data_IF_182243568888
#
_entry.id   IF_182243568888
#
_cell.length_a   1.000
_cell.length_b   1.000
_cell.length_c   1.000
_cell.angle_alpha   90.00
_cell.angle_beta   90.00
_cell.angle_gamma   90.00
#
_symmetry.space_group_name_H-M   'P 1'
#
loop_
_entity.id
_entity.type
_entity.pdbx_description
1 polymer ?
#
# COMPACT_ATOMS: atom_id res chain seq x y z
N UNK A 1 22.60 0.40 -8.37
CA UNK A 1 22.16 -0.77 -9.50
C UNK A 1 22.53 -1.33 -9.99
N UNK A 2 22.47 -2.55 -10.62
CA UNK A 2 22.60 -3.33 -11.78
C UNK A 2 22.54 -3.05 -13.29
N UNK A 3 21.59 -1.70 -13.46
CA UNK A 3 21.28 -1.18 -14.09
C UNK A 3 19.57 -1.84 -15.24
N UNK A 4 19.39 -2.58 -13.79
CA UNK A 4 18.06 -3.35 -14.72
C UNK A 4 17.10 -2.36 -14.03
N UNK A 5 15.67 -2.33 -14.55
CA UNK A 5 14.66 -1.08 -14.42
C UNK A 5 14.02 -1.64 -13.08
N UNK A 6 13.45 -1.10 -12.31
CA UNK A 6 12.84 -1.67 -11.05
C UNK A 6 11.48 -1.43 -11.02
N UNK A 7 10.77 -1.87 -10.48
CA UNK A 7 9.05 -1.75 -10.86
C UNK A 7 8.68 -2.03 -11.89
N UNK A 8 7.51 -3.10 -12.42
CA UNK A 8 6.55 -2.47 -13.16
C UNK A 8 4.93 -2.49 -13.20
N UNK A 9 4.81 -1.26 -14.22
CA UNK A 9 3.02 -0.94 -14.55
C UNK A 9 3.11 -1.78 -15.77
N UNK A 10 2.55 -2.57 -15.27
CA UNK A 10 1.75 -3.60 -16.29
C UNK A 10 0.97 -2.68 -17.54
N UNK A 11 0.48 -2.10 -16.76
CA UNK A 11 -0.78 -1.32 -17.49
C UNK A 11 -1.10 0.26 -17.07
N UNK A 12 -1.70 1.34 -17.47
CA UNK A 12 -1.87 2.61 -17.27
C UNK A 12 -1.53 3.78 -18.20
N UNK A 13 -1.59 4.86 -17.81
CA UNK A 13 -0.11 6.26 -18.19
C UNK A 13 0.60 5.84 -19.03
N UNK A 14 1.13 6.24 -19.84
CA UNK A 14 1.85 6.91 -20.21
C UNK A 14 2.66 7.88 -20.49
N UNK A 15 4.33 8.16 -20.87
CA UNK A 15 4.26 9.73 -20.99
C UNK A 15 3.82 10.64 -22.26
N UNK A 16 2.86 9.61 -23.27
CA UNK A 16 2.14 10.45 -24.07
C UNK A 16 0.90 9.83 -23.65
N UNK A 17 0.40 9.98 -22.47
CA UNK A 17 -1.36 10.32 -22.45
C UNK A 17 -1.34 11.52 -21.97
N UNK A 18 -2.85 11.61 -22.51
CA UNK A 18 -3.22 13.38 -22.65
C UNK A 18 -4.15 13.30 -20.98
N UNK A 19 -4.20 14.44 -20.94
CA UNK A 19 -5.11 15.33 -19.58
C UNK A 19 -6.25 14.01 -19.54
N UNK A 20 -6.99 14.35 -20.70
CA UNK A 20 -8.13 13.42 -20.72
C UNK A 20 -8.03 11.71 -20.31
N UNK A 21 -7.07 11.36 -21.12
CA UNK A 21 -6.36 10.13 -20.36
C UNK A 21 -6.02 10.08 -18.78
N UNK A 22 -5.98 10.95 -18.13
CA UNK A 22 -5.22 11.10 -17.06
C UNK A 22 -6.53 11.27 -16.03
N UNK A 23 -7.57 12.11 -16.54
CA UNK A 23 -9.27 12.04 -16.14
C UNK A 23 -9.63 10.81 -16.01
N UNK A 24 -9.75 10.27 -17.34
CA UNK A 24 -10.72 8.99 -17.10
C UNK A 24 -9.98 8.01 -16.44
N UNK A 25 -8.41 7.93 -16.39
CA UNK A 25 -7.81 7.31 -15.41
C UNK A 25 -8.17 7.21 -13.60
N UNK A 26 -7.89 8.33 -13.45
CA UNK A 26 -7.99 8.81 -12.17
C UNK A 26 -9.42 8.61 -11.30
N UNK A 27 -10.31 9.32 -12.71
CA UNK A 27 -11.74 9.09 -12.20
C UNK A 27 -12.77 7.58 -12.22
N UNK A 28 -12.07 6.67 -12.43
CA UNK A 28 -12.69 5.33 -12.92
C UNK A 28 -12.62 4.27 -11.37
N UNK A 29 -13.47 4.17 -10.93
CA UNK A 29 -13.52 3.06 -9.85
C UNK A 29 -13.35 2.08 -9.91
N UNK A 30 -12.74 1.40 -11.14
CA UNK A 30 -12.07 0.14 -10.87
C UNK A 30 -10.83 0.16 -10.85
N UNK A 31 -9.90 1.11 -10.87
CA UNK A 31 -9.38 1.77 -11.34
C UNK A 31 -8.40 2.29 -9.46
N UNK A 32 -9.65 3.19 -9.16
CA UNK A 32 -8.82 4.14 -8.05
C UNK A 32 -10.40 4.54 -7.09
N UNK A 33 -10.41 3.24 -6.65
CA UNK A 33 -11.96 3.37 -5.61
C UNK A 33 -12.02 4.25 -4.47
N UNK A 34 -13.15 5.02 -4.63
CA UNK A 34 -13.63 5.84 -3.89
C UNK A 34 -12.89 5.88 -2.14
N UNK A 35 -12.17 6.52 -1.58
CA UNK A 35 -12.12 5.87 -0.20
C UNK A 35 -10.52 5.23 0.00
N UNK A 36 -9.86 5.37 -0.97
CA UNK A 36 -8.46 4.79 -0.93
C UNK A 36 -7.72 5.45 -1.08
N UNK A 37 -6.30 5.86 -1.05
CA UNK A 37 -5.30 6.43 -1.31
C UNK A 37 -3.70 5.34 -1.62
N UNK A 38 -2.92 6.00 -2.57
CA UNK A 38 -1.71 5.77 -2.49
C UNK A 38 -0.93 6.45 -1.43
N UNK A 39 -0.38 5.13 -0.52
CA UNK A 39 0.70 5.81 0.95
C UNK A 39 2.47 5.40 0.27
N UNK A 40 2.72 5.00 -0.93
CA UNK A 40 4.00 5.19 -1.33
C UNK A 40 4.27 6.40 -2.32
N UNK A 41 5.50 7.21 -2.27
CA UNK A 41 6.48 7.96 -3.11
C UNK A 41 5.93 7.24 -4.46
N UNK A 42 5.45 7.98 -5.54
CA UNK A 42 5.43 7.56 -7.03
C UNK A 42 6.92 6.93 -7.64
N UNK A 43 7.08 6.47 -8.79
CA UNK A 43 7.44 5.98 -9.47
C UNK A 43 8.37 5.04 -8.44
N UNK A 44 8.19 4.47 -7.28
CA UNK A 44 8.68 3.37 -6.79
C UNK A 44 8.07 2.41 -7.26
N UNK A 45 7.65 2.03 -8.37
CA UNK A 45 6.99 0.78 -9.14
C UNK A 45 5.80 0.23 -8.51
N UNK A 46 4.82 1.22 -8.50
CA UNK A 46 3.09 0.97 -7.95
C UNK A 46 2.47 0.12 -8.44
N UNK A 47 1.89 -0.97 -9.23
CA UNK A 47 0.59 -1.52 -9.48
C UNK A 47 -0.32 -1.43 -8.44
N UNK A 48 -1.05 0.02 -8.66
CA UNK A 48 -1.95 0.73 -8.43
C UNK A 48 -3.13 -0.18 -7.02
N UNK A 49 -2.56 -0.62 -6.31
CA UNK A 49 -3.87 -1.56 -5.47
C UNK A 49 -3.40 -0.13 -3.81
N UNK A 50 -4.92 0.55 -3.74
CA UNK A 50 -4.62 1.77 -2.94
C UNK A 50 -5.03 1.13 -1.12
N UNK A 51 -4.61 1.64 -0.63
CA UNK A 51 -4.65 1.12 1.25
C UNK A 51 -5.92 2.16 1.43
N UNK A 52 -7.04 1.41 1.48
CA UNK A 52 -7.84 2.30 2.54
C UNK A 52 -7.48 3.20 3.27
N UNK A 53 -8.17 4.39 3.02
CA UNK A 53 -8.33 6.02 3.75
C UNK A 53 -9.02 6.00 5.21
N UNK A 54 -9.96 4.87 5.46
CA UNK A 54 -10.88 5.54 6.79
C UNK A 54 -10.15 4.43 7.74
N UNK A 55 -10.61 4.04 8.86
CA UNK A 55 -10.27 3.92 10.47
C UNK A 55 -8.93 3.20 10.14
N UNK A 56 -8.13 4.25 10.11
CA UNK A 56 -6.65 3.99 10.16
C UNK A 56 -6.33 3.81 11.65
N UNK A 57 -7.01 4.21 12.42
CA UNK A 57 -6.67 3.30 13.75
C UNK A 57 -7.03 2.10 13.88
N UNK A 58 -7.44 1.58 13.27
CA UNK A 58 -7.07 -0.22 12.93
C UNK A 58 -6.30 -0.63 12.31
N UNK A 59 -5.48 0.13 11.70
CA UNK A 59 -4.49 -0.64 10.34
C UNK A 59 -2.96 -0.39 10.70
N UNK A 60 -2.37 -0.37 12.08
CA UNK A 60 -1.10 -0.15 12.70
C UNK A 60 -0.12 -1.58 11.87
N UNK A 61 1.05 -1.72 11.87
CA UNK A 61 1.84 -0.68 11.69
C UNK A 61 0.91 -0.08 10.25
N UNK A 62 1.54 1.29 9.75
CA UNK A 62 0.81 1.92 8.94
C UNK A 62 1.47 1.98 7.76
N UNK A 63 0.70 1.76 6.71
CA UNK A 63 0.98 2.01 4.99
C UNK A 63 1.07 0.67 4.84
N UNK A 64 1.18 -0.07 3.52
CA UNK A 64 1.68 -1.04 3.08
C UNK A 64 2.70 -2.00 3.65
N UNK A 65 3.89 -1.15 3.76
CA UNK A 65 5.06 -1.61 3.56
C UNK A 65 5.65 -1.51 5.39
N UNK A 66 4.36 -1.11 5.97
CA UNK A 66 5.00 -0.51 8.03
C UNK A 66 5.51 -0.12 8.32
N UNK A 67 6.27 0.59 7.58
CA UNK A 67 7.58 2.04 7.41
C UNK A 67 7.21 2.52 8.82
N UNK A 68 5.84 2.95 9.52
CA UNK A 68 5.38 3.52 10.30
C UNK A 68 5.16 3.00 11.79
N UNK A 69 5.18 3.30 12.78
CA UNK A 69 4.36 2.68 13.60
C UNK A 69 3.29 3.57 14.58
N UNK A 70 3.65 4.51 14.51
CA UNK A 70 2.43 5.59 14.69
C UNK A 70 1.96 6.50 13.67
N UNK A 71 0.71 6.90 13.76
CA UNK A 71 -0.17 7.54 12.68
C UNK A 71 0.10 8.97 12.33
N UNK A 72 0.41 9.80 13.04
CA UNK A 72 1.30 10.95 13.53
C UNK A 72 2.57 11.16 12.31
N UNK A 73 3.24 10.19 12.10
CA UNK A 73 4.43 10.07 11.60
C UNK A 73 3.93 9.81 9.96
N UNK A 74 3.25 8.48 10.09
CA UNK A 74 2.56 8.08 9.06
C UNK A 74 1.56 9.34 7.87
N UNK A 75 0.96 10.36 9.00
CA UNK A 75 0.06 11.31 8.59
C UNK A 75 1.35 12.05 8.09
N UNK A 76 2.54 12.90 8.36
CA UNK A 76 3.44 13.55 8.25
C UNK A 76 4.10 12.79 7.06
N UNK A 77 4.26 11.71 6.40
CA UNK A 77 4.63 10.83 5.26
C UNK A 77 3.86 11.38 4.18
N UNK A 78 2.18 11.70 4.72
CA UNK A 78 1.53 11.45 3.74
C UNK A 78 1.26 12.93 3.28
N UNK A 79 1.85 13.70 3.96
CA UNK A 79 1.47 15.13 3.36
C UNK A 79 2.45 15.81 2.97
N UNK A 80 3.36 15.16 3.29
CA UNK A 80 5.33 15.72 2.75
C UNK A 80 5.72 14.99 1.69
N UNK A 81 5.23 13.48 1.57
CA UNK A 81 5.85 12.74 0.39
C UNK A 81 4.53 12.40 -0.65
N UNK A 82 3.79 11.70 -0.37
CA UNK A 82 2.18 11.68 -0.82
C UNK A 82 1.44 12.23 -1.80
N UNK A 83 0.74 13.54 -0.80
CA UNK A 83 0.22 14.30 -1.30
C UNK A 83 0.69 15.96 -1.98
N UNK A 84 2.02 16.13 -1.94
CA UNK A 84 2.58 16.99 -2.13
C UNK A 84 4.41 16.10 -2.68
N UNK A 85 4.60 15.36 -3.53
CA UNK A 85 5.75 14.70 -4.06
C UNK A 85 6.56 15.67 -4.35
N UNK A 86 6.21 17.10 -4.35
CA UNK A 86 7.34 18.35 -5.13
C UNK A 86 8.19 18.95 -4.07
N UNK A 87 7.61 18.34 -2.30
CA UNK A 87 8.42 18.21 -1.31
C UNK A 87 9.51 17.22 -1.71
N UNK A 88 9.93 16.12 -2.01
CA UNK A 88 11.28 15.42 -2.90
C UNK A 88 11.86 16.31 -3.41
N UNK A 89 11.93 17.19 -3.93
CA UNK A 89 12.85 17.92 -4.55
C UNK A 89 13.39 19.14 -3.67
N UNK A 90 12.67 19.64 -2.53
CA UNK A 90 13.39 20.07 -0.98
C UNK A 90 14.79 19.38 -1.01
N UNK A 91 15.92 19.96 -0.57
CA UNK A 91 16.90 19.34 0.19
C UNK A 91 16.97 17.90 1.01
N UNK A 92 16.11 17.99 1.35
CA UNK A 92 15.72 17.00 2.37
C UNK A 92 14.81 15.82 1.62
N UNK A 93 13.77 16.27 0.93
CA UNK A 93 13.71 15.25 0.26
C UNK A 93 14.25 14.27 -0.55
N UNK A 94 15.50 15.13 -1.14
CA UNK A 94 16.26 14.31 -2.02
C UNK A 94 17.36 13.55 -1.77
N UNK A 95 17.43 13.87 -0.12
CA UNK A 95 18.17 13.09 0.52
C UNK A 95 17.86 11.77 1.23
N UNK A 96 16.34 12.07 1.78
CA UNK A 96 15.30 10.82 1.99
C UNK A 96 14.86 9.90 0.64
N UNK A 97 14.93 10.27 -0.57
CA UNK A 97 14.80 9.52 -1.32
C UNK A 97 16.02 8.46 -1.73
N UNK A 98 17.09 9.25 -1.56
CA UNK A 98 18.89 9.10 -1.64
C UNK A 98 18.85 7.90 -0.35
N UNK A 99 18.73 8.30 0.44
CA UNK A 99 18.48 7.09 1.69
C UNK A 99 18.04 5.84 1.30
N UNK A 100 16.58 6.00 0.49
CA UNK A 100 16.07 4.71 0.12
C UNK A 100 16.76 3.89 -0.68
N UNK A 101 16.64 5.05 -1.90
CA UNK A 101 16.95 4.39 -3.22
C UNK A 101 18.59 4.38 -3.78
N UNK A 102 19.65 4.85 -2.82
CA UNK A 102 20.73 5.44 -3.31
C UNK A 102 20.55 5.96 -4.41
N UNK A 103 21.84 5.45 -5.81
CA UNK A 103 21.49 6.01 -6.74
C UNK A 103 20.51 5.63 -7.66
N UNK A 104 19.50 4.84 -7.52
CA UNK A 104 18.13 4.68 -7.83
C UNK A 104 16.90 5.92 -7.44
N UNK A 105 17.06 5.91 -6.33
CA UNK A 105 16.47 7.01 -5.72
C UNK A 105 16.87 8.88 -6.52
N UNK A 106 18.68 8.65 -6.55
CA UNK A 106 18.45 9.52 -7.29
C UNK A 106 17.81 9.99 -8.62
N UNK A 107 18.25 8.39 -9.39
CA UNK A 107 17.28 8.63 -10.71
C UNK A 107 15.78 9.06 -10.56
N UNK A 108 15.07 8.55 -9.53
CA UNK A 108 13.85 8.68 -9.34
C UNK A 108 13.40 10.72 -8.92
N UNK A 109 14.03 11.21 -8.54
CA UNK A 109 14.60 12.78 -7.83
C UNK A 109 14.33 13.26 -9.59
N UNK A 110 15.32 12.82 -10.34
CA UNK A 110 15.63 13.34 -11.76
C UNK A 110 14.24 12.91 -12.80
N UNK A 111 13.35 11.67 -12.68
CA UNK A 111 12.36 11.81 -12.97
C UNK A 111 11.10 12.79 -12.56
N UNK A 112 11.24 13.07 -11.63
CA UNK A 112 10.03 14.39 -10.99
C UNK A 112 10.66 15.41 -11.59
N UNK A 113 12.22 15.91 -11.15
CA UNK A 113 12.46 17.51 -12.04
C UNK A 113 11.72 17.11 -13.45
N UNK A 114 12.35 16.15 -14.47
CA UNK A 114 11.63 16.21 -15.60
C UNK A 114 10.01 16.55 -15.69
N UNK A 115 9.72 15.63 -15.01
CA UNK A 115 8.28 15.66 -15.12
C UNK A 115 7.24 16.87 -14.83
N UNK A 116 7.64 17.26 -13.58
CA UNK A 116 7.69 18.83 -13.25
C UNK A 116 8.25 20.18 -13.86
N UNK A 117 8.64 20.37 -14.54
CA UNK A 117 9.44 21.65 -15.07
C UNK A 117 8.78 21.03 -16.57
N UNK A 118 7.91 19.51 -17.33
CA UNK A 118 7.35 19.95 -18.42
C UNK A 118 5.88 20.11 -18.14
N UNK A 119 5.67 20.33 -16.78
CA UNK A 119 3.90 20.56 -16.66
C UNK A 119 4.23 22.22 -16.21
N UNK A 120 4.87 22.90 -16.74
CA UNK A 120 5.28 24.78 -16.16
C UNK A 120 4.73 25.34 -14.65
N UNK A 121 4.25 23.72 -13.48
CA UNK A 121 3.52 24.15 -12.92
C UNK A 121 4.50 24.33 -11.75
N UNK A 122 3.79 26.41 -11.02
CA UNK A 122 5.24 26.94 -10.11
C UNK A 122 4.36 26.94 -9.06
N UNK A 123 5.08 27.51 -8.00
CA UNK A 123 4.49 28.05 -6.75
C UNK A 123 4.93 26.68 -5.59
N UNK A 124 5.46 25.31 -5.66
CA UNK A 124 6.06 24.39 -4.91
C UNK A 124 7.04 24.65 -4.44
N UNK A 125 6.87 24.07 -2.83
CA UNK A 125 6.01 22.94 -2.16
C UNK A 125 4.38 23.86 -1.98
N UNK A 126 3.49 22.83 -2.33
CA UNK A 126 2.01 23.51 -1.35
C UNK A 126 1.71 23.30 -0.38
N UNK A 127 2.26 21.76 0.00
CA UNK A 127 2.04 21.65 1.63
C UNK A 127 3.21 22.70 2.29
N UNK A 128 2.65 23.48 3.52
CA UNK A 128 3.93 23.86 4.10
C UNK A 128 4.04 22.98 5.69
N UNK A 129 5.19 22.86 5.59
CA UNK A 129 6.02 22.23 6.66
C UNK A 129 7.51 22.79 7.24
N UNK A 130 7.55 22.35 8.22
CA UNK A 130 8.66 23.26 9.16
C UNK A 130 9.72 22.43 8.55
N UNK A 131 11.24 22.74 8.73
CA UNK A 131 12.65 21.66 8.97
C UNK A 131 12.66 21.23 10.54
N UNK A 132 12.56 19.96 10.58
CA UNK A 132 12.56 19.29 11.71
C UNK A 132 13.03 18.01 11.79
N UNK A 133 14.01 17.58 12.73
CA UNK A 133 14.60 16.36 12.36
C UNK A 133 15.45 15.72 11.71
N UNK A 134 15.87 15.04 11.13
CA UNK A 134 16.74 15.18 10.35
C UNK A 134 16.03 13.86 8.99
N UNK A 135 16.59 13.84 7.61
CA UNK A 135 15.78 13.43 6.45
C UNK A 135 16.03 11.41 6.59
N UNK A 136 14.66 10.86 6.27
CA UNK A 136 15.11 9.46 7.04
C UNK A 136 14.12 9.04 8.57
N UNK A 137 14.10 9.74 9.06
CA UNK A 137 13.66 9.57 10.04
C UNK A 137 12.50 9.25 10.54
N UNK A 138 11.67 8.46 11.22
CA UNK A 138 10.03 8.01 10.84
C UNK A 138 9.45 9.36 10.84
N UNK A 139 9.66 10.80 12.07
CA UNK A 139 8.54 11.11 12.30
C UNK A 139 9.03 12.86 11.28
N UNK A 140 10.06 12.50 10.70
CA UNK A 140 10.53 13.38 9.62
C UNK A 140 11.34 13.01 8.02
N UNK A 141 10.40 12.22 7.16
CA UNK A 141 10.66 11.72 6.34
C UNK A 141 11.49 12.50 5.33
N UNK A 142 11.45 13.79 4.69
CA UNK A 142 11.87 14.84 4.40
C UNK A 142 12.54 15.73 5.23
N UNK A 143 12.92 15.41 6.20
CA UNK A 143 13.63 16.68 7.10
C UNK A 143 12.93 17.29 7.18
N UNK A 144 11.76 17.57 7.31
CA UNK A 144 10.41 18.57 7.35
C UNK A 144 9.32 17.59 8.59
N UNK A 145 8.27 18.61 8.81
CA UNK A 145 7.23 17.90 9.69
C UNK A 145 5.81 18.95 9.69
N UNK A 146 4.89 18.71 9.24
CA UNK A 146 3.56 19.93 9.46
C UNK A 146 3.70 19.88 10.32
N UNK A 147 2.96 20.90 10.82
CA UNK A 147 2.17 21.70 12.12
C UNK A 147 1.09 20.68 13.25
N UNK A 148 1.51 19.85 13.93
CA UNK A 148 1.24 19.57 15.14
C UNK A 148 -0.39 19.23 15.02
N UNK A 149 -1.41 20.79 15.10
CA UNK A 149 -2.26 20.42 14.93
C UNK A 149 -3.19 19.97 13.61
N UNK A 150 -2.60 19.99 12.33
CA UNK A 150 -3.14 19.40 11.06
C UNK A 150 -2.96 18.01 11.39
N UNK A 151 -1.50 17.35 11.86
CA UNK A 151 -1.54 16.30 12.00
C UNK A 151 -2.64 15.37 13.02
N UNK A 152 -2.69 16.43 13.95
CA UNK A 152 -4.00 16.02 14.99
C UNK A 152 -5.45 15.67 14.01
N UNK A 153 -5.55 16.43 13.48
CA UNK A 153 -6.87 16.72 12.65
C UNK A 153 -6.88 15.84 11.77
N UNK A 154 -6.02 15.94 10.75
CA UNK A 154 -6.08 14.31 9.48
C UNK A 154 -6.22 13.44 10.59
N UNK A 155 -5.59 12.84 11.72
CA UNK A 155 -5.70 11.87 12.55
C UNK A 155 -7.05 11.61 12.51
N UNK A 156 -8.04 13.16 13.77
CA UNK A 156 -9.21 12.78 13.64
C UNK A 156 -10.15 12.21 12.48
N UNK A 157 -9.83 12.78 11.81
CA UNK A 157 -10.70 13.26 10.29
C UNK A 157 -10.29 10.97 9.99
N UNK A 158 -8.96 10.80 9.47
CA UNK A 158 -9.14 9.55 8.91
C UNK A 158 -9.77 8.23 9.81
N UNK A 159 -9.60 8.48 10.61
CA UNK A 159 -10.01 7.88 12.21
C UNK A 159 -11.37 7.59 12.43
N UNK A 160 -11.69 8.84 12.41
CA UNK A 160 -13.38 9.00 12.07
C UNK A 160 -14.37 8.71 11.12
N UNK A 161 -13.81 8.52 9.60
CA UNK A 161 -14.13 8.27 8.30
C UNK A 161 -14.82 6.51 8.23
N UNK A 162 -15.70 6.41 8.15
CA UNK A 162 -16.55 5.47 8.21
C UNK A 162 -16.18 4.61 7.46
N UNK A 163 -16.07 2.76 6.86
CA UNK A 163 -16.02 2.34 5.83
C UNK A 163 -17.35 2.55 5.29
N UNK A 164 -17.69 1.85 3.82
CA UNK A 164 -18.81 1.69 3.03
C UNK A 164 -19.55 0.59 4.04
N UNK A 165 -20.90 0.22 3.94
CA UNK A 165 -20.94 -1.36 4.61
C UNK A 165 -20.93 -1.85 3.28
N UNK A 166 -20.99 -3.05 4.32
CA UNK A 166 -20.72 -4.59 3.47
C UNK A 166 -21.47 -4.76 2.87
N UNK A 167 -21.89 -5.76 1.67
CA UNK A 167 -22.97 -6.34 1.08
C UNK A 167 -23.38 -7.69 1.59
N UNK A 168 -24.23 -7.71 2.11
CA UNK A 168 -25.02 -9.22 2.42
C UNK A 168 -26.00 -9.57 1.77
N UNK A 169 -25.98 -10.19 0.74
CA UNK A 169 -27.28 -10.59 -0.29
C UNK A 169 -27.87 -12.02 -0.07
N UNK A 170 -26.92 -13.07 0.74
CA UNK A 170 -27.62 -14.05 1.89
C UNK A 170 -27.08 -14.29 3.04
N UNK A 171 -27.38 -14.18 4.42
CA UNK A 171 -27.12 -14.28 5.38
C UNK A 171 -26.61 -16.16 5.69
N UNK A 172 -27.38 -17.07 5.14
CA UNK A 172 -27.21 -18.23 5.33
C UNK A 172 -25.65 -18.73 4.55
N UNK A 173 -25.46 -17.77 3.62
CA UNK A 173 -24.48 -18.08 2.90
C UNK A 173 -23.15 -17.40 3.64
N UNK A 174 -23.38 -16.20 4.07
CA UNK A 174 -22.36 -15.34 4.65
C UNK A 174 -21.83 -16.25 5.89
N UNK A 175 -22.68 -17.12 7.03
CA UNK A 175 -22.70 -17.76 8.33
C UNK A 175 -21.61 -18.82 7.90
N UNK A 176 -21.88 -19.20 6.69
CA UNK A 176 -21.22 -20.94 5.81
C UNK A 176 -19.94 -20.27 5.64
N UNK A 177 -19.39 -18.93 5.05
CA UNK A 177 -18.44 -18.33 4.54
C UNK A 177 -17.57 -17.77 5.77
N UNK A 178 -18.02 -17.42 7.33
CA UNK A 178 -17.39 -17.26 8.08
C UNK A 178 -17.19 -18.32 8.98
N UNK A 179 -17.95 -19.58 8.68
CA UNK A 179 -17.08 -20.83 9.54
C UNK A 179 -16.04 -21.22 8.70
N UNK A 180 -16.16 -21.27 7.28
CA UNK A 180 -15.01 -21.16 6.31
C UNK A 180 -13.86 -20.87 6.40
N UNK A 181 -13.87 -19.36 6.88
CA UNK A 181 -12.73 -18.28 6.85
C UNK A 181 -12.18 -18.41 8.73
N UNK A 182 -12.69 -19.02 9.44
CA UNK A 182 -11.86 -19.29 10.55
C UNK A 182 -11.55 -20.61 10.31
N UNK A 183 -12.36 -21.85 9.69
CA UNK A 183 -11.49 -23.20 9.54
C UNK A 183 -10.29 -23.21 8.17
N UNK A 184 -10.11 -22.31 7.73
CA UNK A 184 -9.19 -22.07 6.64
C UNK A 184 -8.08 -21.37 7.40
N UNK A 185 -7.89 -21.21 8.49
CA UNK A 185 -6.67 -20.94 8.78
C UNK A 185 -6.94 -18.80 8.67
N UNK A 186 -7.42 -18.62 8.41
CA UNK A 186 -7.11 -17.61 7.56
C UNK A 186 -7.37 -16.35 9.17
N UNK A 187 -8.00 -16.82 9.77
CA UNK A 187 -7.88 -16.00 11.43
C UNK A 187 -6.47 -16.02 11.81
N UNK A 188 -5.40 -16.49 11.44
CA UNK A 188 -4.20 -16.41 11.76
C UNK A 188 -3.88 -14.74 11.74
N UNK A 189 -3.90 -14.24 10.71
CA UNK A 189 -3.21 -13.07 10.52
C UNK A 189 -4.72 -11.97 10.29
N UNK A 190 -6.00 -12.52 10.28
CA UNK A 190 -7.02 -11.45 9.62
C UNK A 190 -8.03 -11.88 10.89
N UNK A 191 -8.91 -10.59 11.14
CA UNK A 191 -9.77 -11.02 12.37
C UNK A 191 -11.15 -10.84 11.75
N UNK A 192 -11.91 -11.45 12.88
CA UNK A 192 -13.61 -12.00 12.26
C UNK A 192 -14.18 -10.41 12.33
N UNK A 193 -13.88 -9.64 13.37
CA UNK A 193 -14.56 -8.97 14.23
C UNK A 193 -13.84 -7.03 13.21
N UNK A 194 -14.05 -6.62 12.62
CA UNK A 194 -13.19 -5.61 11.67
C UNK A 194 -13.48 -4.37 12.66
N UNK A 195 -13.90 -4.07 13.70
CA UNK A 195 -13.99 -2.74 14.38
C UNK A 195 -13.01 -2.95 15.53
N UNK A 196 -11.96 -4.10 15.66
CA UNK A 196 -10.65 -4.12 16.48
C UNK A 196 -9.16 -4.14 15.32
N UNK A 197 -8.59 -3.46 16.02
CA UNK A 197 -7.13 -3.66 15.67
C UNK A 197 -6.66 -4.60 14.61
N UNK A 198 -6.19 -4.31 13.56
CA UNK A 198 -5.23 -5.85 12.95
C UNK A 198 -4.26 -6.15 13.73
N UNK A 199 -3.86 -7.33 13.74
CA UNK A 199 -2.51 -7.36 14.63
C UNK A 199 -1.05 -6.58 14.16
N UNK A 200 -0.88 -5.71 14.90
CA UNK A 200 0.45 -4.93 14.32
C UNK A 200 1.78 -5.63 14.43
N UNK A 201 2.05 -6.01 13.56
CA UNK A 201 3.17 -6.95 12.92
C UNK A 201 3.29 -6.74 11.57
N UNK A 202 4.36 -7.00 10.99
CA UNK A 202 4.57 -7.22 9.23
C UNK A 202 4.59 -8.79 8.99
N UNK A 203 4.14 -9.13 8.00
CA UNK A 203 4.39 -10.47 7.47
C UNK A 203 5.61 -10.18 6.68
N UNK A 204 6.17 -11.33 6.59
CA UNK A 204 7.33 -11.45 6.17
C UNK A 204 6.93 -12.19 4.67
N UNK A 205 7.71 -11.48 3.67
CA UNK A 205 7.41 -11.16 2.06
C UNK A 205 7.49 -13.23 1.92
N UNK A 206 8.45 -13.52 2.37
CA UNK A 206 8.47 -15.59 1.99
C UNK A 206 6.95 -15.93 2.51
N UNK A 207 6.72 -15.69 3.62
CA UNK A 207 5.58 -16.09 4.05
C UNK A 207 4.01 -15.86 3.29
N UNK A 208 3.70 -14.83 2.74
CA UNK A 208 2.89 -14.26 1.99
C UNK A 208 2.89 -15.07 0.54
N UNK A 209 4.05 -15.02 -0.27
CA UNK A 209 4.60 -15.81 -1.46
C UNK A 209 5.75 -16.30 -1.15
N UNK A 210 5.29 -17.92 -1.15
CA UNK A 210 6.27 -19.15 -0.81
C UNK A 210 7.19 -19.17 -2.18
N UNK A 211 7.02 -18.56 -2.98
CA UNK A 211 7.91 -18.57 -4.64
C UNK A 211 9.28 -17.22 -4.44
N UNK A 212 9.02 -16.50 -3.03
CA UNK A 212 9.66 -15.13 -3.11
C UNK A 212 11.01 -15.92 -3.11
N UNK A 213 12.07 -15.50 -4.36
CA UNK A 213 13.30 -14.91 -4.92
C UNK A 213 13.70 -14.10 -5.24
N UNK A 214 14.05 -13.02 -4.23
CA UNK A 214 14.55 -11.84 -4.94
C UNK A 214 15.51 -11.92 -5.48
N UNK A 215 16.31 -11.25 -6.40
CA UNK A 215 17.38 -10.74 -6.21
C UNK A 215 17.91 -9.08 -6.00
N UNK A 216 19.07 -9.33 -5.15
CA UNK A 216 19.61 -8.14 -4.78
C UNK A 216 20.19 -7.22 -5.92
N UNK A 217 19.73 -5.99 -6.44
CA UNK A 217 20.38 -5.17 -7.33
C UNK A 217 21.25 -3.90 -6.87
N UNK A 218 21.55 -3.78 -5.62
CA UNK A 218 21.97 -2.66 -4.69
C UNK A 218 22.06 -3.66 -3.38
N UNK A 219 22.83 -2.77 -2.21
CA UNK A 219 23.47 -2.85 -1.14
C UNK A 219 23.39 -1.51 -0.46
N UNK A 220 22.64 -1.35 0.33
CA UNK A 220 22.13 -0.13 0.95
C UNK A 220 22.51 -0.18 2.73
N UNK A 221 23.22 0.97 2.85
CA UNK A 221 23.73 1.19 4.96
C UNK A 221 22.42 0.52 5.68
N UNK A 222 23.20 -0.53 6.65
CA UNK A 222 22.59 -0.61 7.84
C UNK A 222 21.60 0.40 8.77
N UNK A 223 20.39 0.54 9.01
CA UNK A 223 19.53 -0.34 8.70
C UNK A 223 18.61 -0.63 7.94
N UNK A 224 19.39 -0.60 6.79
CA UNK A 224 18.27 -0.71 5.50
C UNK A 224 18.76 -2.26 4.49
N UNK A 225 17.64 -2.81 4.36
CA UNK A 225 17.72 -3.86 4.19
C UNK A 225 18.26 -3.56 2.37
N UNK A 226 18.99 -4.98 1.50
CA UNK A 226 19.45 -4.37 -0.09
C UNK A 226 18.04 -3.74 -0.53
N UNK A 227 18.25 -3.27 -1.91
CA UNK A 227 17.60 -3.46 -2.94
C UNK A 227 17.30 -4.54 -3.94
N UNK A 228 16.20 -5.09 -3.61
CA UNK A 228 15.92 -6.24 -4.44
C UNK A 228 14.87 -5.95 -4.81
N UNK A 229 14.72 -7.20 -5.88
CA UNK A 229 13.64 -7.81 -6.77
C UNK A 229 13.41 -8.78 -7.07
N UNK A 230 11.90 -9.28 -6.80
CA UNK A 230 11.58 -10.67 -7.33
C UNK A 230 10.96 -11.00 -8.96
N UNK A 231 11.21 -11.57 -9.33
CA UNK A 231 9.77 -11.89 -10.37
C UNK A 231 8.36 -11.68 -10.36
N UNK A 232 7.60 -10.83 -11.25
CA UNK A 232 6.21 -10.74 -10.80
C UNK A 232 5.94 -9.69 -10.18
N UNK A 233 4.46 -8.73 -10.14
CA UNK A 233 4.33 -7.38 -9.29
C UNK A 233 4.27 -7.58 -8.07
N UNK A 234 4.31 -8.44 -7.47
CA UNK A 234 3.85 -8.80 -6.00
C UNK A 234 5.01 -7.70 -4.93
N UNK A 235 6.40 -7.81 -5.72
CA UNK A 235 7.49 -7.45 -4.89
C UNK A 235 7.49 -5.59 -5.01
N UNK A 236 7.02 -5.40 -6.04
CA UNK A 236 7.41 -4.00 -6.72
C UNK A 236 7.15 -2.81 -5.98
N UNK A 237 6.35 -2.45 -5.09
CA UNK A 237 5.95 -1.20 -3.78
C UNK A 237 7.19 -1.73 -3.01
N UNK A 238 7.81 -2.85 -2.98
CA UNK A 238 8.32 -3.14 -1.79
C UNK A 238 9.99 -2.73 -2.29
N UNK A 239 10.33 -2.63 -3.47
CA UNK A 239 11.87 -2.78 -3.89
C UNK A 239 12.62 -1.98 -3.31
N UNK A 240 11.91 -0.48 -2.96
CA UNK A 240 12.72 0.60 -2.06
C UNK A 240 12.13 1.00 -1.28
N UNK A 241 10.94 1.20 -0.83
CA UNK A 241 10.00 1.31 0.35
C UNK A 241 9.90 0.12 0.91
N UNK A 242 10.65 -0.04 2.48
CA UNK A 242 10.01 -1.16 3.24
C UNK A 242 10.36 -0.62 4.87
N UNK A 243 9.98 -1.86 5.80
CA UNK A 243 10.02 -1.11 7.21
C UNK A 243 11.44 -0.99 7.54
N UNK A 244 12.42 -1.57 6.96
CA UNK A 244 13.71 -1.35 7.38
C UNK A 244 14.76 -0.23 7.69
N UNK A 245 14.04 1.03 7.62
CA UNK A 245 14.38 2.00 8.40
C UNK A 245 14.20 2.49 9.69
N UNK A 246 13.45 1.91 10.06
CA UNK A 246 13.01 1.71 11.33
C UNK A 246 14.08 0.41 12.00
N UNK A 247 14.66 -0.42 11.37
CA UNK A 247 14.85 -1.53 11.40
C UNK A 247 13.85 -2.97 11.16
N UNK A 248 12.98 -2.72 10.63
CA UNK A 248 11.77 -3.30 10.77
C UNK A 248 12.05 -4.26 9.59
N UNK A 249 11.73 -5.69 8.89
CA UNK A 249 11.86 -6.38 7.84
C UNK A 249 11.15 -5.80 6.93
N UNK A 250 11.56 -6.88 5.72
CA UNK A 250 10.54 -6.65 4.23
C UNK A 250 9.25 -7.66 4.29
N UNK A 251 8.35 -7.12 4.53
CA UNK A 251 7.18 -7.51 4.36
C UNK A 251 5.66 -6.65 3.79
N UNK A 252 4.49 -7.18 4.69
CA UNK A 252 3.45 -6.79 4.29
C UNK A 252 2.58 -6.28 6.04
N UNK A 253 2.59 -5.39 6.05
CA UNK A 253 1.36 -4.57 7.17
C UNK A 253 0.29 -5.57 6.62
N UNK A 254 -1.05 -5.74 7.47
CA UNK A 254 -1.97 -6.80 7.48
C UNK A 254 -3.06 -5.78 7.04
N UNK A 255 -3.58 -5.73 5.90
CA UNK A 255 -4.95 -4.78 5.50
C UNK A 255 -5.73 -5.14 5.92
N UNK A 256 -6.67 -3.79 6.45
CA UNK A 256 -8.31 -4.12 6.56
C UNK A 256 -9.09 -4.87 5.54
N UNK A 257 -10.18 -6.01 5.86
CA UNK A 257 -10.63 -6.65 5.23
C UNK A 257 -12.40 -5.61 5.07
N UNK A 258 -12.25 -4.15 4.99
CA UNK A 258 -13.17 -3.43 5.20
C UNK A 258 -13.20 -3.07 3.10
N UNK A 259 -14.49 -2.89 2.92
CA UNK A 259 -14.81 -2.53 1.57
C UNK A 259 -14.50 -3.42 0.63
N UNK A 260 -14.54 -4.46 0.79
CA UNK A 260 -14.01 -5.58 -0.38
C UNK A 260 -15.08 -5.61 -1.37
N UNK A 261 -16.74 -5.82 -1.30
CA UNK A 261 -17.53 -5.54 -1.75
C UNK A 261 -17.24 -4.60 -3.13
N UNK A 262 -16.99 -3.27 -2.95
CA UNK A 262 -16.60 -2.44 -4.13
C UNK A 262 -15.14 -2.65 -5.20
N UNK A 263 -14.05 -3.27 -4.32
CA UNK A 263 -13.04 -3.95 -5.20
C UNK A 263 -13.03 -4.93 -5.91
N UNK A 264 -12.49 -4.46 -7.00
CA UNK A 264 -12.44 -4.87 -8.63
C UNK A 264 -11.06 -5.74 -8.35
N UNK A 265 -10.06 -5.48 -7.88
CA UNK A 265 -9.06 -6.46 -7.52
C UNK A 265 -8.39 -6.10 -6.59
N UNK A 266 -7.57 -6.99 -6.34
CA UNK A 266 -7.14 -7.71 -4.76
C UNK A 266 -5.49 -8.15 -4.45
N UNK A 267 -4.97 -8.28 -3.33
CA UNK A 267 -3.48 -7.96 -3.23
C UNK A 267 -2.80 -6.55 -3.66
N UNK A 268 -1.59 -6.43 -2.85
CA UNK A 268 -1.36 -4.86 -3.00
C UNK A 268 -0.39 -4.59 -4.72
N UNK A 269 -0.25 -5.77 -5.29
CA UNK A 269 -0.06 -5.63 -6.95
C UNK A 269 -1.36 -5.55 -7.90
N UNK A 270 -2.35 -5.95 -7.77
CA UNK A 270 -3.52 -5.63 -8.28
C UNK A 270 -3.40 -7.49 -9.03
N UNK A 271 -2.53 -7.90 -8.72
CA UNK A 271 -2.83 -9.31 -9.58
C UNK A 271 -4.12 -10.13 -9.83
N UNK A 272 -4.55 -10.03 -8.87
CA UNK A 272 -5.74 -10.97 -8.70
C UNK A 272 -7.36 -10.00 -8.90
N UNK A 273 -7.64 -10.54 -9.83
CA UNK A 273 -9.51 -9.89 -10.29
C UNK A 273 -10.43 -10.40 -10.12
N UNK A 274 -10.75 -10.93 -8.88
CA UNK A 274 -11.59 -11.42 -8.08
C UNK A 274 -11.55 -12.10 -6.61
N UNK A 275 -12.43 -11.60 -5.46
CA UNK A 275 -12.51 -12.43 -4.52
C UNK A 275 -12.41 -13.75 -4.57
N UNK A 276 -13.41 -14.61 -5.90
CA UNK A 276 -13.22 -15.73 -6.77
C UNK A 276 -11.65 -16.56 -7.07
N UNK A 277 -11.41 -15.59 -7.50
CA UNK A 277 -9.81 -15.70 -8.35
C UNK A 277 -8.99 -15.99 -7.06
N UNK A 278 -9.29 -15.09 -6.40
CA UNK A 278 -8.05 -15.20 -4.44
C UNK A 278 -7.94 -16.49 -4.32
N UNK A 279 -9.42 -16.97 -4.12
CA UNK A 279 -9.53 -18.03 -3.51
C UNK A 279 -9.74 -19.69 -4.11
N UNK A 280 -9.05 -19.32 -5.45
CA UNK A 280 -9.01 -20.80 -6.33
C UNK A 280 -7.71 -21.43 -6.52
N UNK A 281 -7.65 -22.52 -6.13
CA UNK A 281 -5.94 -23.43 -6.06
C UNK A 281 -5.58 -23.03 -7.29
N UNK A 282 -5.99 -23.00 -8.46
CA UNK A 282 -5.74 -22.81 -9.84
C UNK A 282 -4.65 -22.03 -10.27
N UNK A 283 -4.49 -20.52 -8.84
CA UNK A 283 -3.43 -19.64 -9.04
C UNK A 283 -1.92 -20.17 -8.70
N UNK A 284 -2.31 -22.20 -8.05
CA UNK A 284 -0.64 -22.73 -7.61
C UNK A 284 -0.43 -22.39 -6.27
N UNK A 285 0.37 -23.14 -6.09
CA UNK A 285 0.38 -23.22 -4.09
C UNK A 285 1.88 -21.98 -3.91
N UNK A 286 2.54 -21.37 -5.50
CA UNK A 286 3.60 -20.87 -4.99
C UNK A 286 3.27 -19.15 -5.20
N UNK A 287 2.05 -18.81 -5.54
CA UNK A 287 1.27 -17.84 -5.95
C UNK A 287 1.36 -17.07 -4.60
N UNK A 288 1.32 -15.48 -4.98
CA UNK A 288 1.37 -14.73 -3.63
C UNK A 288 -0.17 -14.71 -3.24
N UNK A 289 -0.71 -15.06 -1.38
CA UNK A 289 -1.09 -15.56 -0.86
C UNK A 289 -2.35 -16.31 -1.16
N UNK A 290 -1.40 -17.79 -1.00
CA UNK A 290 -2.17 -18.86 -1.25
C UNK A 290 -2.47 -19.66 -0.41
N UNK A 291 -3.99 -18.88 0.06
CA UNK A 291 -4.92 -18.81 1.07
C UNK A 291 -6.15 -19.71 0.07
N UNK A 292 -6.48 -21.15 0.25
CA UNK A 292 -7.71 -21.55 -1.29
C UNK A 292 -8.37 -22.30 -0.50
N UNK A 293 -10.11 -22.21 -1.21
CA UNK A 293 -10.84 -22.92 -0.73
C UNK A 293 -10.90 -23.98 -1.91
N UNK A 294 -11.23 -25.46 -1.97
CA UNK A 294 -11.21 -26.46 -2.76
C UNK A 294 -12.15 -26.58 -3.99
N UNK A 295 -13.37 -25.85 -3.28
CA UNK A 295 -14.89 -26.16 -4.12
C UNK A 295 -15.89 -24.99 -4.55
N UNK A 296 -16.03 -24.86 -5.84
CA UNK A 296 -16.79 -23.23 -6.04
C UNK A 296 -17.94 -23.04 -5.36
N UNK A 297 -18.98 -23.75 -4.43
CA UNK A 297 -19.76 -23.90 -3.71
C UNK A 297 -18.41 -23.55 -2.02
N UNK A 298 -17.58 -23.68 -1.56
CA UNK A 298 -17.08 -23.08 -0.32
C UNK A 298 -16.74 -21.51 -1.04
N UNK A 299 -16.06 -21.64 -2.27
CA UNK A 299 -16.09 -20.21 -2.88
C UNK A 299 -16.71 -19.05 -2.54
N UNK A 300 -18.36 -19.80 -3.14
CA UNK A 300 -18.59 -18.60 -3.20
C UNK A 300 -19.26 -18.55 -2.14
N UNK A 301 -19.42 -19.34 -0.74
CA UNK A 301 -19.58 -19.28 0.56
C UNK A 301 -18.51 -17.79 1.21
N UNK A 302 -17.42 -18.33 1.09
CA UNK A 302 -16.35 -17.17 1.54
C UNK A 302 -16.16 -16.18 0.97
N UNK A 303 -16.56 -15.75 -0.78
CA UNK A 303 -16.65 -14.64 -1.28
C UNK A 303 -17.74 -13.67 -0.58
N UNK A 304 -19.10 -14.06 -0.10
CA UNK A 304 -20.06 -13.66 0.06
C UNK A 304 -20.00 -13.25 1.50
N UNK A 305 -18.95 -13.70 2.41
CA UNK A 305 -18.86 -13.34 3.47
C UNK A 305 -17.90 -12.03 3.67
N UNK A 306 -16.56 -12.43 2.68
CA UNK A 306 -15.78 -11.54 2.59
C UNK A 306 -16.91 -9.91 1.94
N UNK A 307 -17.29 -9.93 1.14
CA UNK A 307 -18.13 -9.11 0.74
C UNK A 307 -19.26 -8.66 2.10
N UNK A 308 -19.51 -9.47 3.24
CA UNK A 308 -20.41 -9.01 3.84
C UNK A 308 -19.95 -8.16 4.81
N UNK A 309 -18.13 -7.75 5.33
CA UNK A 309 -17.33 -7.48 5.81
C UNK A 309 -17.70 -6.03 6.01
N UNK A 310 -18.03 -5.36 7.37
CA UNK A 310 -18.20 -4.01 7.85
C UNK A 310 -17.67 -3.77 9.29
N UNK A 311 -17.89 -2.58 9.93
CA UNK A 311 -17.37 -2.02 10.93
C UNK A 311 -18.27 -2.97 12.24
N UNK A 312 -19.51 -3.50 11.66
CA UNK A 312 -20.40 -4.02 12.18
C UNK A 312 -20.12 -5.40 12.06
N UNK A 313 -19.36 -6.24 11.35
CA UNK A 313 -18.99 -7.10 11.83
C UNK A 313 -18.40 -7.84 12.57
N UNK A 314 -18.12 -9.02 13.07
CA UNK A 314 -18.05 -9.48 14.69
C UNK A 314 -17.59 -11.10 14.62
#
# INVERSE_FOLDING_TARGET
PDGSTIGRAPKGLTPKSTEADFDAYFSNPKYYPVGMFDDTPDGNGNPVHIAPFFRQDLAAPYGSSGQNDKLSDFNNAAWTVVFDQSNLLSPGGQQFIHILGATAGDSLIAGYQRVLAATSVTGYPYVQAHMQGKPGQPATLTGKRVDEQKLRDLQAYVNALQPPKGVVTDPALVAKGKALFSSQNCTQCHNTNQNVAVQSRLIPMNTIWPAYAPKVLAQRQAPLTPIQNAPGTFDDKMIVVDASPGGGIRGAALPLLLDLARKPVFLHDDSVHSLDELFDPKRGKTAPHPFYVVTPAQRTELVAYMKSLDTDSK
#
